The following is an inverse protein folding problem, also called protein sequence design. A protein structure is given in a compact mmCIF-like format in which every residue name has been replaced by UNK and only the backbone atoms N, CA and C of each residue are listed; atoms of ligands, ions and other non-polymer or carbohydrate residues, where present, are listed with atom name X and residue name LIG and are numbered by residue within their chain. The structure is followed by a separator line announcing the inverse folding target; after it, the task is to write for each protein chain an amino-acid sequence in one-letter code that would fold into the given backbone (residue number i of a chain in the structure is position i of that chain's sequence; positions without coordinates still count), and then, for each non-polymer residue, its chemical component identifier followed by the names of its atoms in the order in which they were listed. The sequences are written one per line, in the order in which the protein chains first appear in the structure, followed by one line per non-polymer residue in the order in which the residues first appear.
data_IF_193857675020
#
_entry.id   IF_193857675020
#
_cell.length_a   1.000
_cell.length_b   1.000
_cell.length_c   1.000
_cell.angle_alpha   90.00
_cell.angle_beta   90.00
_cell.angle_gamma   90.00
#
_symmetry.space_group_name_H-M   'P 1'
#
loop_
_entity.id
_entity.type
_entity.pdbx_description
1 polymer ?
#
# COMPACT_ATOMS: atom_id res chain seq x y z
N UNK A 1 7.18 -17.89 9.20
CA UNK A 1 7.03 -16.50 8.95
C UNK A 1 7.66 -16.08 8.57
N UNK A 2 7.84 -15.65 7.14
CA UNK A 2 8.93 -14.85 6.80
C UNK A 2 9.89 -14.00 7.11
N UNK A 3 11.12 -14.18 7.12
CA UNK A 3 12.13 -13.28 7.27
C UNK A 3 12.00 -11.88 7.56
N UNK A 4 12.23 -10.60 8.41
CA UNK A 4 12.33 -9.85 8.51
C UNK A 4 10.96 -9.12 8.13
N UNK A 5 9.75 -9.75 8.88
CA UNK A 5 8.47 -8.95 8.53
C UNK A 5 8.07 -7.88 9.72
N UNK A 6 9.41 -8.12 10.59
CA UNK A 6 9.03 -7.36 11.75
C UNK A 6 10.08 -6.19 11.87
N UNK A 7 11.12 -6.12 11.06
CA UNK A 7 11.89 -5.24 10.57
C UNK A 7 11.35 -4.11 9.68
N UNK A 8 11.36 -2.87 10.38
CA UNK A 8 11.38 -1.70 9.93
C UNK A 8 12.12 -1.48 8.20
N UNK A 9 11.33 -0.96 7.04
CA UNK A 9 12.12 -0.41 5.71
C UNK A 9 12.85 -2.23 5.13
N UNK A 10 13.05 -3.36 6.13
CA UNK A 10 13.63 -4.71 5.43
C UNK A 10 12.99 -5.94 4.90
N UNK A 11 11.68 -6.11 4.87
CA UNK A 11 10.97 -6.55 5.14
C UNK A 11 9.57 -6.77 4.37
N UNK A 12 8.68 -7.53 3.69
CA UNK A 12 7.02 -7.68 3.55
C UNK A 12 6.42 -7.66 4.79
N UNK A 13 5.19 -6.66 4.11
CA UNK A 13 3.99 -6.86 5.32
C UNK A 13 3.24 -7.70 6.07
N UNK A 14 3.70 -7.56 7.83
CA UNK A 14 2.87 -8.97 8.68
C UNK A 14 2.00 -9.69 8.43
N UNK A 15 1.97 -10.99 8.54
CA UNK A 15 0.90 -11.67 7.82
C UNK A 15 -0.19 -11.27 9.15
N UNK A 16 -1.55 -11.37 8.52
CA UNK A 16 -2.94 -11.32 8.86
C UNK A 16 -3.93 -10.93 8.30
N UNK A 17 -4.69 -10.17 8.80
CA UNK A 17 -5.99 -9.37 8.72
C UNK A 17 -6.40 -8.07 7.94
N UNK A 18 -6.26 -7.33 7.04
CA UNK A 18 -6.33 -6.13 6.88
C UNK A 18 -7.71 -5.86 6.09
N UNK A 19 -7.70 -4.30 6.64
CA UNK A 19 -9.16 -3.67 6.21
C UNK A 19 -8.54 -2.44 5.05
N UNK A 20 -9.18 -2.80 3.74
CA UNK A 20 -9.10 -1.77 2.91
C UNK A 20 -10.54 -0.91 2.25
N UNK A 21 -10.02 0.30 2.39
CA UNK A 21 -11.43 1.10 2.07
C UNK A 21 -11.36 1.25 0.78
N UNK A 22 -12.51 0.91 0.42
CA UNK A 22 -12.71 1.36 -1.44
C UNK A 22 -13.40 2.58 -1.86
N UNK A 23 -13.29 3.03 -0.87
CA UNK A 23 -14.21 4.56 -1.20
C UNK A 23 -12.89 5.53 -2.07
N UNK A 24 -13.49 5.66 -3.08
CA UNK A 24 -12.69 7.01 -3.80
C UNK A 24 -12.50 8.06 -3.00
N UNK A 25 -11.21 8.67 -2.41
CA UNK A 25 -10.89 9.69 -1.81
C UNK A 25 -10.12 10.79 -2.64
N UNK A 26 -10.02 10.79 -4.37
CA UNK A 26 -9.34 11.37 -5.19
C UNK A 26 -7.92 11.46 -5.07
N UNK A 27 -7.15 12.68 -5.16
CA UNK A 27 -6.07 12.96 -5.27
C UNK A 27 -5.20 12.41 -4.24
N UNK A 28 -4.15 11.77 -4.13
CA UNK A 28 -2.92 12.09 -2.85
C UNK A 28 -2.65 13.19 -2.72
N UNK A 29 -2.43 13.76 -1.93
CA UNK A 29 -1.65 15.42 -1.52
C UNK A 29 0.14 15.42 -1.13
N UNK A 30 0.81 16.17 -1.60
CA UNK A 30 2.33 16.26 -1.01
C UNK A 30 1.78 16.49 0.54
N UNK A 31 2.59 15.99 1.72
CA UNK A 31 2.79 16.23 3.45
C UNK A 31 2.74 17.41 3.01
N UNK A 32 3.68 18.37 2.28
CA UNK A 32 4.01 19.58 2.64
C UNK A 32 5.83 19.99 3.18
N UNK A 33 6.36 18.29 3.63
CA UNK A 33 7.63 18.89 4.20
C UNK A 33 8.93 18.53 3.10
N UNK A 34 8.31 19.10 1.99
CA UNK A 34 9.55 19.13 0.62
C UNK A 34 10.31 18.50 0.60
N UNK A 35 9.70 17.11 0.78
CA UNK A 35 10.98 15.92 0.31
C UNK A 35 9.51 14.97 -0.78
N UNK A 36 8.74 15.20 -1.21
CA UNK A 36 8.00 14.84 -2.40
C UNK A 36 7.13 13.33 -1.52
N UNK A 37 6.53 13.74 -0.01
CA UNK A 37 6.52 12.69 0.30
C UNK A 37 5.04 12.89 0.19
N UNK A 38 4.27 11.76 0.05
CA UNK A 38 2.44 11.91 0.51
C UNK A 38 1.68 11.65 1.42
N UNK A 39 1.15 12.73 1.93
CA UNK A 39 0.47 12.87 3.22
C UNK A 39 -0.26 11.47 3.26
N UNK A 40 -0.20 10.67 4.41
CA UNK A 40 -0.95 9.37 4.55
C UNK A 40 -2.75 9.60 4.29
N UNK A 41 -3.75 8.57 3.73
CA UNK A 41 -4.51 8.69 3.18
C UNK A 41 -5.28 7.17 2.88
N UNK A 42 -6.12 7.37 3.43
CA UNK A 42 -7.21 5.83 3.50
C UNK A 42 -8.64 6.12 2.66
N UNK A 43 -8.70 5.00 2.03
CA UNK A 43 -9.39 5.13 0.61
C UNK A 43 -8.25 4.74 -0.54
N UNK A 44 -9.27 4.76 -1.95
CA UNK A 44 -8.27 5.02 -3.29
C UNK A 44 -8.45 6.02 -3.21
N UNK A 45 -7.06 6.81 -3.45
CA UNK A 45 -6.21 7.48 -3.96
C UNK A 45 -5.63 7.47 -5.39
N UNK A 46 -6.04 8.38 -6.45
CA UNK A 46 -4.93 8.66 -7.39
C UNK A 46 -3.48 9.23 -7.29
N UNK A 47 -2.44 9.00 -7.62
CA UNK A 47 -1.14 9.54 -7.34
C UNK A 47 -1.31 10.60 -8.90
N UNK A 48 -0.64 11.89 -8.32
CA UNK A 48 -0.93 13.15 -8.91
C UNK A 48 0.14 12.26 -10.20
N UNK A 49 0.22 13.17 -11.31
CA UNK A 49 1.21 12.91 -12.64
C UNK A 49 1.89 14.15 -13.01
N UNK A 50 2.88 14.08 -13.56
CA UNK A 50 3.02 15.41 -14.64
C UNK A 50 3.47 16.42 -14.25
N UNK A 51 2.23 17.40 -15.21
CA UNK A 51 2.31 18.93 -14.55
C UNK A 51 1.70 18.75 -12.84
N UNK A 52 0.92 18.04 -12.81
CA UNK A 52 0.57 18.20 -11.34
C UNK A 52 1.20 17.38 -10.04
N UNK A 53 2.34 16.93 -10.51
CA UNK A 53 3.15 16.14 -9.35
C UNK A 53 4.63 17.15 -9.74
N UNK A 54 4.51 17.58 -10.49
CA UNK A 54 5.86 18.66 -11.04
C UNK A 54 7.34 18.05 -10.55
N UNK A 55 8.07 18.55 -9.58
CA UNK A 55 9.33 18.29 -9.08
C UNK A 55 9.20 16.89 -8.63
N UNK A 56 8.11 16.68 -8.30
CA UNK A 56 7.61 15.34 -7.23
C UNK A 56 7.46 14.07 -8.30
N UNK A 57 7.43 14.20 -9.87
CA UNK A 57 7.06 13.37 -10.40
C UNK A 57 7.71 11.95 -10.34
N UNK A 58 9.27 12.04 -10.44
CA UNK A 58 10.33 11.35 -10.44
C UNK A 58 10.29 10.08 -9.12
N UNK A 59 9.52 10.85 -7.80
CA UNK A 59 9.41 10.03 -6.60
C UNK A 59 8.23 9.53 -6.99
N UNK A 60 7.38 9.83 -7.45
CA UNK A 60 5.42 10.08 -7.10
C UNK A 60 5.30 8.60 -8.15
N UNK A 61 6.49 8.66 -9.17
CA UNK A 61 6.31 7.63 -10.11
C UNK A 61 6.27 5.72 -9.30
N UNK A 62 7.18 5.99 -8.52
CA UNK A 62 7.42 4.67 -7.75
C UNK A 62 5.96 4.04 -6.82
N UNK A 63 5.00 4.82 -7.17
CA UNK A 63 3.69 4.43 -6.62
C UNK A 63 2.78 3.94 -7.28
N UNK A 64 3.19 4.34 -8.90
CA UNK A 64 2.44 4.20 -9.58
C UNK A 64 1.17 5.08 -10.04
N UNK A 65 0.21 4.86 -10.11
CA UNK A 65 -1.19 5.78 -10.42
C UNK A 65 -2.42 5.92 -9.75
N UNK A 66 -1.93 5.01 -8.59
CA UNK A 66 -3.25 4.40 -7.43
C UNK A 66 -2.30 4.24 -6.11
N UNK A 67 -3.11 4.39 -5.51
CA UNK A 67 -2.87 3.34 -4.02
C UNK A 67 -4.17 3.55 -3.09
N UNK A 68 -4.18 2.54 -2.17
CA UNK A 68 -5.09 2.14 -1.07
C UNK A 68 -4.50 1.88 -0.03
N UNK A 69 -4.67 2.43 1.29
CA UNK A 69 -3.55 1.96 2.63
C UNK A 69 -4.78 1.07 2.93
N UNK A 70 -3.81 -0.29 3.79
CA UNK A 70 -4.24 -1.17 3.96
C UNK A 70 -4.01 -1.00 6.08
N UNK A 71 -5.09 -1.16 7.02
CA UNK A 71 -5.34 -0.59 8.14
C UNK A 71 -5.52 -2.40 9.30
N UNK A 72 -4.50 -2.85 9.73
CA UNK A 72 -5.03 -4.18 10.41
C UNK A 72 -6.49 -4.32 11.14
N UNK A 73 -7.19 -5.89 10.36
CA UNK A 73 -8.50 -5.47 11.12
C UNK A 73 -8.95 -5.86 12.07
N UNK A 74 -7.64 -6.79 13.04
CA UNK A 74 -8.38 -7.26 14.38
C UNK A 74 -6.95 -7.06 15.21
N UNK A 75 -6.82 -7.55 16.81
CA UNK A 75 -5.54 -6.67 17.64
C UNK A 75 -4.67 -7.53 17.16
N UNK A 76 -4.40 -8.54 16.94
CA UNK A 76 -3.91 -9.83 16.08
C UNK A 76 -2.62 -8.93 15.21
N UNK A 77 -3.43 -8.84 14.28
CA UNK A 77 -2.98 -8.10 13.07
C UNK A 77 -1.90 -6.99 13.41
N UNK A 78 -2.44 -6.16 14.36
CA UNK A 78 -1.96 -4.79 14.92
C UNK A 78 -0.55 -4.90 15.24
N UNK A 79 -0.52 -6.03 16.55
CA UNK A 79 0.17 -6.46 17.56
C UNK A 79 1.00 -6.91 17.08
N UNK A 80 1.20 -8.21 15.59
CA UNK A 80 2.05 -9.07 15.01
C UNK A 80 3.43 -8.69 15.05
N UNK A 81 4.10 -7.21 15.18
CA UNK A 81 5.35 -7.05 15.14
C UNK A 81 5.47 -6.02 16.67
N UNK A 82 6.93 -6.01 17.24
CA UNK A 82 7.22 -5.20 17.99
C UNK A 82 8.49 -4.96 17.70
N UNK A 83 9.08 -3.41 17.64
CA UNK A 83 8.01 -2.11 17.21
C UNK A 83 7.02 -2.50 16.71
N UNK A 84 5.28 -1.91 16.59
CA UNK A 84 4.38 -1.91 15.66
C UNK A 84 4.78 -1.01 14.32
N UNK A 85 4.44 -2.17 13.05
CA UNK A 85 4.33 -1.79 11.65
C UNK A 85 3.66 -1.17 11.56
N UNK A 86 3.37 0.07 10.42
CA UNK A 86 2.12 0.16 9.72
C UNK A 86 2.39 1.31 8.57
N UNK A 87 1.40 2.14 7.65
CA UNK A 87 1.63 3.01 6.95
C UNK A 87 2.03 2.11 5.57
N UNK A 88 0.89 0.67 5.29
CA UNK A 88 1.12 -0.46 4.24
C UNK A 88 0.06 0.49 3.35
N UNK A 89 0.53 0.04 2.08
CA UNK A 89 -0.55 0.32 0.77
C UNK A 89 -0.43 -0.72 -0.42
N UNK A 90 -1.60 -1.23 -0.82
CA UNK A 90 -1.29 -1.56 -2.57
C UNK A 90 -1.10 -0.27 -3.24
N UNK A 91 -0.38 -0.69 -4.34
CA UNK A 91 -0.04 0.28 -5.06
C UNK A 91 0.05 -0.60 -6.25
N UNK A 92 -0.21 0.39 -7.81
CA UNK A 92 -0.20 -0.04 -9.04
C UNK A 92 1.34 0.54 -9.80
N UNK A 93 2.78 0.19 -8.49
CA UNK A 93 3.70 0.77 -9.50
C UNK A 93 4.39 -1.01 -9.95
N UNK A 94 5.40 -0.51 -11.30
CA UNK A 94 5.70 -1.53 -11.57
C UNK A 94 7.16 -2.03 -11.19
N UNK A 95 7.97 -1.20 -10.39
CA UNK A 95 9.04 -1.05 -9.62
C UNK A 95 9.73 -2.08 -8.94
N UNK A 96 8.97 -3.41 -8.90
CA UNK A 96 9.57 -4.66 -8.43
C UNK A 96 10.47 -4.54 -7.45
N UNK A 97 9.99 -3.79 -6.49
CA UNK A 97 10.76 -4.17 -4.91
C UNK A 97 9.39 -2.88 -3.79
N UNK A 98 9.34 -3.38 -2.70
CA UNK A 98 8.86 -2.59 -1.53
C UNK A 98 8.72 -2.90 -0.99
N UNK A 99 9.06 -1.82 0.00
CA UNK A 99 9.30 -1.78 1.83
C UNK A 99 7.84 -2.35 2.47
N UNK A 100 6.94 -3.58 2.01
CA UNK A 100 6.06 -4.07 2.74
C UNK A 100 5.08 -3.68 2.25
N UNK A 101 4.73 -2.45 1.26
CA UNK A 101 3.48 -2.38 0.43
C UNK A 101 3.32 -3.41 -0.71
N UNK A 102 2.00 -3.61 -1.00
CA UNK A 102 2.06 -4.58 -2.01
C UNK A 102 1.22 -4.34 -3.77
N UNK A 103 2.59 -4.21 -4.56
CA UNK A 103 2.49 -4.19 -5.88
C UNK A 103 0.95 -4.92 -6.37
N UNK A 104 0.05 -4.66 -7.19
CA UNK A 104 -1.16 -5.11 -7.88
C UNK A 104 -0.60 -4.27 -8.71
N UNK A 105 -1.61 -5.75 -10.16
CA UNK A 105 -1.73 -5.33 -11.64
C UNK A 105 -2.63 -3.62 -11.67
N UNK A 106 -2.20 -2.87 -12.73
CA UNK A 106 -3.08 -1.65 -12.86
C UNK A 106 -4.54 -2.17 -12.67
N UNK A 107 -5.06 -2.74 -13.40
CA UNK A 107 -6.44 -3.10 -13.78
C UNK A 107 -6.89 -3.20 -12.46
N UNK A 108 -6.05 -3.85 -11.11
CA UNK A 108 -6.73 -3.90 -9.97
C UNK A 108 -7.99 -2.41 -9.28
N UNK A 109 -7.18 -1.28 -9.36
CA UNK A 109 -7.73 -0.16 -9.31
C UNK A 109 -9.38 0.11 -9.80
N UNK A 110 -9.50 -0.35 -11.42
CA UNK A 110 -10.32 0.56 -12.27
C UNK A 110 -11.56 -0.52 -11.44
N UNK A 111 -11.27 -2.02 -11.69
CA UNK A 111 -12.67 -2.76 -10.89
C UNK A 111 -12.95 -2.52 -9.19
N UNK A 112 -12.02 -2.17 -8.60
CA UNK A 112 -11.83 -1.84 -7.36
C UNK A 112 -13.01 -0.36 -7.08
N UNK A 113 -12.58 0.34 -7.93
CA UNK A 113 -13.73 1.58 -7.61
C UNK A 113 -14.89 1.28 -8.41
N UNK A 114 -14.99 0.16 -9.63
CA UNK A 114 -16.61 -0.33 -10.11
C UNK A 114 -16.95 -1.01 -8.87
N UNK A 115 -16.75 -1.56 -8.50
CA UNK A 115 -17.32 -2.31 -7.10
C UNK A 115 -17.66 -1.65 -6.15
N UNK A 116 -16.70 -0.30 -5.68
CA UNK A 116 -17.18 0.21 -4.90
C UNK A 116 -18.32 1.09 -5.33
N UNK A 117 -18.58 1.44 -6.67
CA UNK A 117 -19.87 1.74 -6.81
C UNK A 117 -21.67 0.98 -6.67
N UNK A 118 -21.13 0.05 -6.77
CA UNK A 118 -21.86 -1.19 -6.82
C UNK A 118 -22.52 -1.65 -6.08
N UNK A 119 -21.87 -1.66 -4.28
CA UNK A 119 -21.31 -1.91 -3.01
C UNK A 119 -22.00 -1.30 -1.99
N UNK A 120 -22.64 -1.79 -0.97
CA UNK A 120 -23.03 -1.11 -0.09
C UNK A 120 -22.12 -1.34 1.34
N UNK A 121 -21.00 -1.87 1.23
CA UNK A 121 -19.98 -2.16 2.14
C UNK A 121 -18.53 -1.51 1.27
N UNK A 122 -18.02 -0.31 1.86
CA UNK A 122 -16.70 0.24 1.88
C UNK A 122 -15.38 0.10 1.89
N UNK A 123 -15.40 -1.47 2.31
CA UNK A 123 -14.35 -1.93 2.23
C UNK A 123 -14.18 -3.18 2.01
N UNK A 124 -12.94 -4.09 1.67
CA UNK A 124 -12.59 -5.48 1.95
C UNK A 124 -11.85 -5.98 2.61
N UNK A 125 -11.53 -6.99 3.59
CA UNK A 125 -10.77 -7.55 3.92
C UNK A 125 -9.84 -8.70 2.86
N UNK A 126 -8.68 -8.33 3.25
CA UNK A 126 -7.70 -9.03 2.75
C UNK A 126 -6.89 -9.63 3.52
N UNK A 127 -6.57 -10.99 3.75
CA UNK A 127 -5.52 -11.73 4.60
C UNK A 127 -3.99 -12.16 3.65
N UNK A 128 -3.24 -11.88 4.60
CA UNK A 128 -1.81 -11.76 4.04
C UNK A 128 -1.23 -13.16 4.58
N UNK A 129 -0.74 -14.02 3.87
CA UNK A 129 -0.11 -15.75 4.25
C UNK A 129 0.85 -15.57 3.45
N UNK A 130 2.00 -16.15 3.52
CA UNK A 130 3.40 -16.74 3.14
C UNK A 130 3.46 -18.37 2.90
N UNK A 131 3.87 -18.60 1.92
CA UNK A 131 4.15 -19.59 1.93
C UNK A 131 6.01 -20.28 2.21
N UNK A 132 5.47 -20.77 3.75
CA UNK A 132 6.88 -21.54 4.44
C UNK A 132 8.32 -21.40 3.35
N UNK A 133 9.11 -21.27 3.78
CA UNK A 133 10.35 -21.11 2.73
C UNK A 133 10.54 -20.64 1.68
N UNK A 134 9.48 -19.83 1.12
CA UNK A 134 9.37 -18.79 -0.06
C UNK A 134 9.93 -17.46 0.26
N UNK A 135 10.98 -17.37 -0.47
CA UNK A 135 11.45 -16.00 -0.45
C UNK A 135 10.65 -15.11 -0.84
N UNK A 136 10.33 -14.05 -0.21
CA UNK A 136 9.56 -12.77 -0.45
C UNK A 136 11.06 -11.75 -0.55
N UNK A 137 11.08 -11.42 -1.41
CA UNK A 137 12.11 -10.10 -1.78
C UNK A 137 11.00 -9.10 -1.69
N UNK A 138 11.05 -8.53 -0.16
CA UNK A 138 10.34 -7.00 0.73
C UNK A 138 11.76 -6.23 0.51
N UNK A 139 12.88 -7.18 0.22
CA UNK A 139 14.15 -6.56 0.04
C UNK A 139 14.61 -5.62 -1.28
N UNK A 140 14.95 -4.75 -0.77
CA UNK A 140 15.56 -4.28 -2.47
C UNK A 140 16.64 -4.79 -3.00
N UNK A 141 17.15 -4.59 -4.09
CA UNK A 141 17.95 -5.48 -4.68
C UNK A 141 19.18 -4.39 -4.17
N UNK A 142 20.04 -5.04 -4.14
CA UNK A 142 21.80 -4.34 -3.37
C UNK A 142 22.28 -3.89 -4.68
#
# INVERSE_FOLDING_TARGET
MPENQCIKDSGPIPEGVYKVLVTDRGAAKDDGAGRCNLSPGWGVQTIPRGASAGSCEAYWANWGQNRARMEPADTQTRIACNPVRSGFYLHDSTKGFSHGCIEVEHRFFPILRSKAKSSSRSYFILKVNYVPARVTNGGTRA
#
